data_IF_709161270160
#
_entry.id   IF_709161270160
#
_cell.length_a   1.000
_cell.length_b   1.000
_cell.length_c   1.000
_cell.angle_alpha   90.00
_cell.angle_beta   90.00
_cell.angle_gamma   90.00
#
_symmetry.space_group_name_H-M   'P 1'
#
loop_
_entity.id
_entity.type
_entity.pdbx_description
1 polymer ?
#
# COMPACT_ATOMS: atom_id res chain seq x y z
N UNK A 1 -1.09 -18.97 9.64
CA UNK A 1 -1.61 -17.92 8.61
C UNK A 1 -2.62 -16.78 9.21
N UNK A 2 -2.17 -15.85 8.64
CA UNK A 2 -2.93 -14.84 9.08
C UNK A 2 -3.90 -14.19 7.78
N UNK A 3 -4.88 -14.57 8.28
CA UNK A 3 -6.34 -14.65 7.03
C UNK A 3 -6.05 -12.65 6.93
N UNK A 4 -5.75 -12.31 5.74
CA UNK A 4 -5.89 -10.93 5.53
C UNK A 4 -7.27 -10.26 5.55
N UNK A 5 -7.49 -9.90 6.68
CA UNK A 5 -8.89 -8.87 7.21
C UNK A 5 -9.52 -8.82 5.76
N UNK A 6 -10.47 -9.14 5.40
CA UNK A 6 -11.44 -8.56 4.41
C UNK A 6 -11.37 -7.46 4.19
N UNK A 7 -11.03 -6.70 3.23
CA UNK A 7 -11.23 -4.80 2.97
C UNK A 7 -12.67 -5.07 3.32
N UNK A 8 -12.76 -4.14 4.30
CA UNK A 8 -14.69 -3.77 4.55
C UNK A 8 -15.09 -3.43 3.40
N UNK A 9 -16.24 -4.14 2.40
CA UNK A 9 -16.95 -3.79 2.09
C UNK A 9 -17.71 -2.64 1.98
N UNK A 10 -17.49 -1.81 1.45
CA UNK A 10 -18.68 -0.33 1.90
C UNK A 10 -19.67 -0.15 1.46
N UNK A 11 -20.77 -1.44 1.89
CA UNK A 11 -21.80 -1.56 1.76
C UNK A 11 -23.15 -1.55 2.96
N UNK A 12 -22.33 -0.43 3.72
CA UNK A 12 -23.13 -0.53 4.92
C UNK A 12 -23.82 1.30 5.17
N UNK A 13 -23.31 1.55 4.20
CA UNK A 13 -23.62 2.78 3.60
C UNK A 13 -24.97 3.00 2.94
N UNK A 14 -26.22 3.09 3.36
CA UNK A 14 -27.40 3.21 3.18
C UNK A 14 -27.48 3.94 1.33
N UNK A 15 -26.90 3.16 0.56
CA UNK A 15 -27.33 3.62 -1.25
C UNK A 15 -28.79 4.60 -0.87
N UNK A 16 -28.92 5.61 -1.43
CA UNK A 16 -29.91 6.61 -1.41
C UNK A 16 -30.59 5.68 -2.84
N UNK A 17 -32.21 5.32 -2.70
CA UNK A 17 -32.46 4.66 -4.44
C UNK A 17 -32.63 5.83 -4.76
N UNK A 18 -31.66 5.35 -5.99
CA UNK A 18 -31.90 5.72 -7.30
C UNK A 18 -34.02 6.75 -7.33
N UNK A 19 -34.34 7.66 -7.73
CA UNK A 19 -35.57 8.21 -7.38
C UNK A 19 -35.82 7.84 -9.22
N UNK A 20 -36.67 7.34 -9.47
CA UNK A 20 -36.96 7.11 -10.52
C UNK A 20 -38.07 8.22 -11.51
N UNK A 21 -37.27 8.47 -12.46
CA UNK A 21 -37.43 9.26 -13.92
C UNK A 21 -39.63 9.63 -13.76
N UNK A 22 -40.22 10.73 -13.64
CA UNK A 22 -41.31 10.46 -13.72
C UNK A 22 -42.13 9.82 -12.85
N UNK A 23 -41.87 10.42 -12.09
CA UNK A 23 -42.61 9.59 -10.74
C UNK A 23 -42.84 10.87 -9.52
N UNK A 24 -42.35 11.85 -9.86
CA UNK A 24 -42.31 12.95 -8.66
C UNK A 24 -43.90 14.01 -8.99
N UNK A 25 -45.01 13.37 -8.08
CA UNK A 25 -45.82 14.24 -8.01
C UNK A 25 -46.24 14.72 -6.59
N UNK A 26 -46.83 15.39 -6.21
CA UNK A 26 -47.38 15.95 -4.83
C UNK A 26 -47.85 14.80 -4.12
N UNK A 27 -47.41 14.27 -2.90
CA UNK A 27 -47.95 13.33 -2.09
C UNK A 27 -49.80 13.90 -1.87
N UNK A 28 -49.33 14.85 -1.47
CA UNK A 28 -50.65 15.80 -2.13
C UNK A 28 -51.41 16.72 -3.02
N UNK A 29 -51.86 16.47 -4.08
CA UNK A 29 -52.27 17.69 -4.78
C UNK A 29 -52.50 19.23 -4.39
N UNK A 30 -53.56 18.73 -3.29
CA UNK A 30 -54.23 20.18 -3.21
C UNK A 30 -53.54 21.00 -1.94
N UNK A 31 -52.39 20.08 -1.65
CA UNK A 31 -51.54 21.03 -0.70
C UNK A 31 -50.81 22.20 -1.31
N UNK A 32 -50.30 22.97 -0.56
CA UNK A 32 -48.94 23.47 -1.41
C UNK A 32 -47.57 23.24 -1.14
N UNK A 33 -47.21 22.85 -2.68
CA UNK A 33 -46.25 22.15 -2.72
C UNK A 33 -44.61 22.80 -2.50
N UNK A 34 -43.80 22.88 -1.82
CA UNK A 34 -42.85 23.52 -1.91
C UNK A 34 -41.62 23.72 -3.75
N UNK A 35 -42.09 23.13 -4.61
CA UNK A 35 -41.85 23.60 -5.51
C UNK A 35 -42.55 24.00 -6.48
N UNK A 36 -43.88 23.87 -6.13
CA UNK A 36 -44.76 24.92 -7.24
C UNK A 36 -44.92 26.00 -6.46
N UNK A 37 -45.21 26.53 -5.16
CA UNK A 37 -45.26 27.61 -4.16
C UNK A 37 -44.23 28.52 -4.49
N UNK A 38 -43.06 27.67 -3.94
CA UNK A 38 -41.56 29.08 -3.98
C UNK A 38 -41.15 28.73 -5.35
N UNK A 39 -40.73 29.43 -5.77
CA UNK A 39 -40.14 29.99 -7.39
C UNK A 39 -38.41 29.78 -6.65
N UNK A 40 -37.93 29.04 -7.86
CA UNK A 40 -36.19 28.58 -7.88
C UNK A 40 -35.18 29.15 -6.96
N UNK A 41 -35.23 30.84 -7.19
CA UNK A 41 -34.67 31.69 -5.91
C UNK A 41 -34.72 31.63 -4.55
N UNK A 42 -36.21 31.15 -4.04
CA UNK A 42 -36.54 31.23 -2.81
C UNK A 42 -36.16 29.77 -2.43
N UNK A 43 -35.87 28.65 -3.19
CA UNK A 43 -35.60 27.41 -2.73
C UNK A 43 -33.96 27.32 -2.69
N UNK A 44 -33.62 28.00 -3.38
CA UNK A 44 -31.82 27.85 -3.00
C UNK A 44 -31.51 28.93 -2.36
N UNK A 45 -32.49 29.65 -1.61
CA UNK A 45 -31.89 29.93 -0.38
C UNK A 45 -31.94 29.12 0.50
N UNK A 46 -33.34 28.71 0.81
CA UNK A 46 -33.13 27.40 2.00
C UNK A 46 -32.45 26.50 1.69
N UNK A 47 -32.04 25.97 0.82
CA UNK A 47 -31.15 24.97 0.20
C UNK A 47 -29.72 25.29 0.84
N UNK A 48 -29.29 26.75 0.81
CA UNK A 48 -28.04 27.55 1.00
C UNK A 48 -28.21 27.26 2.72
N UNK A 49 -29.36 27.88 3.33
CA UNK A 49 -29.49 27.89 4.76
C UNK A 49 -29.32 26.58 5.53
N UNK A 50 -29.74 25.28 4.86
CA UNK A 50 -29.77 23.61 5.02
C UNK A 50 -27.83 23.40 5.03
N UNK A 51 -27.19 23.50 3.83
CA UNK A 51 -26.34 22.79 2.83
C UNK A 51 -25.25 23.78 2.74
N UNK A 52 -25.42 25.18 2.82
CA UNK A 52 -23.89 25.73 2.44
C UNK A 52 -23.14 25.98 4.11
N UNK A 53 -21.97 25.87 4.34
CA UNK A 53 -21.22 25.91 5.54
C UNK A 53 -20.49 27.08 5.12
N UNK A 54 -20.20 28.01 5.50
CA UNK A 54 -18.78 28.98 5.59
C UNK A 54 -17.77 28.29 6.18
N UNK A 55 -16.86 28.35 5.32
CA UNK A 55 -15.36 28.05 5.20
C UNK A 55 -15.12 26.48 4.96
N UNK A 56 -16.42 25.94 4.67
CA UNK A 56 -16.38 24.51 4.22
C UNK A 56 -16.78 23.43 5.40
N UNK A 57 -17.00 22.35 4.61
CA UNK A 57 -16.83 21.13 5.69
C UNK A 57 -15.85 20.31 5.75
N UNK A 58 -15.47 20.13 6.83
CA UNK A 58 -13.94 19.55 7.20
C UNK A 58 -14.81 18.18 7.88
N UNK A 59 -13.84 16.96 7.56
CA UNK A 59 -13.82 15.63 7.55
C UNK A 59 -12.81 15.42 7.88
N UNK A 60 -12.49 14.47 8.69
CA UNK A 60 -11.60 13.45 9.49
C UNK A 60 -11.30 11.50 9.70
N UNK A 61 -11.10 11.19 7.93
CA UNK A 61 -11.22 10.00 7.57
C UNK A 61 -10.84 9.19 8.20
N UNK A 62 -11.76 8.35 9.21
CA UNK A 62 -11.43 7.10 10.41
C UNK A 62 -10.96 6.35 9.74
N UNK A 63 -9.87 5.64 9.83
CA UNK A 63 -9.01 4.16 9.21
C UNK A 63 -9.69 2.59 9.30
N UNK A 64 -10.55 2.77 10.54
CA UNK A 64 -11.21 1.51 11.61
C UNK A 64 -12.94 1.95 11.31
N UNK A 65 -13.35 2.61 10.79
CA UNK A 65 -15.04 2.98 10.19
C UNK A 65 -16.00 2.93 10.53
N UNK A 66 -15.93 3.23 12.23
CA UNK A 66 -16.53 3.54 13.22
C UNK A 66 -17.49 4.25 12.51
N UNK A 67 -18.84 4.06 11.85
CA UNK A 67 -19.75 4.61 10.94
C UNK A 67 -20.42 6.19 11.39
N UNK A 68 -19.84 6.47 13.19
CA UNK A 68 -20.15 7.69 13.43
C UNK A 68 -19.01 9.10 13.61
N UNK A 69 -17.93 9.08 13.14
CA UNK A 69 -16.88 10.27 13.69
C UNK A 69 -16.40 10.62 12.46
N UNK A 70 -16.69 10.62 11.38
CA UNK A 70 -15.96 11.21 9.78
C UNK A 70 -16.22 12.72 9.68
N UNK A 71 -16.79 13.08 10.91
CA UNK A 71 -17.34 14.87 10.72
C UNK A 71 -16.62 15.65 12.10
N UNK A 72 -15.39 16.05 12.49
CA UNK A 72 -15.08 17.09 13.02
C UNK A 72 -15.96 17.97 14.09
N UNK A 73 -17.05 18.70 13.41
CA UNK A 73 -17.89 19.15 13.83
C UNK A 73 -19.09 18.13 14.14
N UNK A 74 -19.46 18.25 15.04
CA UNK A 74 -20.40 17.40 15.77
C UNK A 74 -21.93 17.78 15.77
N UNK A 75 -21.48 19.34 15.41
CA UNK A 75 -22.88 20.75 15.35
C UNK A 75 -23.37 20.45 13.86
N UNK A 76 -22.36 20.91 13.06
CA UNK A 76 -22.40 21.13 11.60
C UNK A 76 -22.80 19.50 11.11
N UNK A 77 -22.75 18.38 11.63
CA UNK A 77 -23.36 17.28 11.52
C UNK A 77 -24.79 17.02 11.92
N UNK A 78 -24.63 17.07 12.94
CA UNK A 78 -26.25 17.59 13.40
C UNK A 78 -26.77 18.16 12.34
N UNK A 79 -26.76 19.62 12.08
CA UNK A 79 -27.10 20.74 11.34
C UNK A 79 -27.65 19.83 9.90
N UNK A 80 -26.38 18.87 9.62
CA UNK A 80 -26.90 18.45 7.45
C UNK A 80 -27.07 17.34 7.81
N UNK A 81 -27.15 16.51 8.94
CA UNK A 81 -28.65 15.22 9.38
C UNK A 81 -29.76 15.98 9.40
N UNK A 82 -30.19 16.88 9.49
CA UNK A 82 -31.22 17.10 9.84
C UNK A 82 -32.19 17.67 8.28
N UNK A 83 -31.04 18.62 7.70
CA UNK A 83 -31.10 18.49 6.35
C UNK A 83 -31.02 17.38 5.37
N UNK A 84 -30.95 16.28 5.64
CA UNK A 84 -30.62 15.19 4.57
C UNK A 84 -32.17 14.27 4.28
N UNK A 85 -33.11 14.59 4.63
CA UNK A 85 -34.53 14.00 4.78
C UNK A 85 -35.18 14.85 3.54
N UNK A 86 -34.98 16.06 3.43
CA UNK A 86 -35.10 17.35 2.04
C UNK A 86 -34.27 16.32 0.85
N UNK A 87 -33.03 15.78 1.21
CA UNK A 87 -32.80 15.23 -0.24
C UNK A 87 -33.48 13.81 -0.84
N UNK A 88 -34.11 13.09 -0.22
CA UNK A 88 -34.84 11.84 -0.31
C UNK A 88 -36.79 12.31 -0.46
N UNK A 89 -36.88 13.89 -1.09
CA UNK A 89 -38.15 14.44 -0.87
C UNK A 89 -38.36 13.87 -2.55
N UNK A 90 -37.78 14.41 -3.48
CA UNK A 90 -38.67 14.14 -5.24
C UNK A 90 -37.02 14.51 -5.67
N UNK A 91 -36.78 13.69 -7.18
CA UNK A 91 -35.84 14.37 -8.02
C UNK A 91 -35.50 15.47 -8.68
N UNK A 92 -36.18 16.65 -8.53
CA UNK A 92 -35.74 18.19 -8.60
C UNK A 92 -35.30 18.34 -7.48
N UNK A 93 -35.90 18.47 -6.27
CA UNK A 93 -35.66 18.96 -4.79
C UNK A 93 -33.75 18.28 -4.77
N UNK A 94 -34.22 16.73 -4.52
CA UNK A 94 -32.13 16.32 -4.52
C UNK A 94 -31.81 16.99 -5.63
N UNK A 95 -31.54 16.84 -6.91
CA UNK A 95 -31.00 17.93 -7.87
C UNK A 95 -30.40 19.41 -7.05
N UNK A 96 -30.87 19.98 -6.76
CA UNK A 96 -31.29 21.33 -6.48
C UNK A 96 -30.25 21.75 -5.23
N UNK A 97 -30.73 21.16 -4.21
CA UNK A 97 -29.95 20.83 -3.10
C UNK A 97 -28.93 20.13 -2.59
N UNK A 98 -28.63 19.08 -3.56
CA UNK A 98 -27.24 18.04 -3.48
C UNK A 98 -26.30 18.81 -4.28
N UNK A 99 -26.60 20.02 -5.39
CA UNK A 99 -25.88 20.61 -6.11
C UNK A 99 -25.24 21.83 -5.00
N UNK A 100 -26.08 22.58 -3.91
CA UNK A 100 -25.50 23.10 -3.10
C UNK A 100 -24.81 22.42 -2.07
N UNK A 101 -25.24 21.15 -1.66
CA UNK A 101 -24.29 20.30 -0.69
C UNK A 101 -22.96 20.31 -1.12
N UNK A 102 -22.82 19.46 -2.30
CA UNK A 102 -21.42 19.25 -3.03
C UNK A 102 -21.15 19.95 -3.75
N UNK A 103 -21.44 21.25 -4.68
CA UNK A 103 -20.74 22.35 -5.08
C UNK A 103 -20.66 23.29 -4.58
N UNK A 104 -21.28 23.71 -3.71
CA UNK A 104 -21.03 25.06 -3.21
C UNK A 104 -20.32 24.99 -1.86
N UNK A 105 -19.83 23.52 -1.69
CA UNK A 105 -19.32 23.62 -0.35
C UNK A 105 -17.39 23.22 -0.61
N UNK A 106 -16.72 23.51 -0.16
CA UNK A 106 -15.29 23.13 0.14
C UNK A 106 -15.17 21.95 1.01
N UNK A 107 -14.49 21.14 0.76
CA UNK A 107 -14.46 19.58 1.62
C UNK A 107 -13.27 19.58 1.91
N UNK A 108 -12.86 20.20 2.98
CA UNK A 108 -11.70 20.09 4.05
C UNK A 108 -10.99 18.60 4.37
N UNK A 109 -10.44 17.89 3.96
CA UNK A 109 -10.02 16.44 4.63
C UNK A 109 -8.35 16.39 5.36
N UNK A 110 -9.27 16.14 6.58
CA UNK A 110 -7.93 16.49 8.02
C UNK A 110 -7.75 15.05 8.39
N UNK A 111 -6.45 15.18 8.85
CA UNK A 111 -6.56 13.74 10.01
C UNK A 111 -6.93 13.63 11.23
N UNK A 112 -7.55 12.24 11.53
CA UNK A 112 -8.23 12.08 12.43
C UNK A 112 -7.37 11.94 13.67
N UNK A 113 -7.56 12.46 14.84
CA UNK A 113 -6.76 12.49 16.16
C UNK A 113 -7.16 11.43 17.00
N UNK A 114 -8.70 10.96 17.17
CA UNK A 114 -8.76 10.58 18.37
C UNK A 114 -8.23 8.91 18.03
N UNK A 115 -8.35 8.89 16.87
CA UNK A 115 -7.77 7.08 16.67
C UNK A 115 -5.94 7.36 16.76
N UNK A 116 -5.41 8.25 16.80
CA UNK A 116 -3.73 7.96 17.60
C UNK A 116 -3.73 7.48 18.60
N UNK A 117 -4.49 6.98 19.57
CA UNK A 117 -4.32 6.21 20.91
C UNK A 117 -4.49 4.53 20.32
N UNK A 118 -3.59 4.25 20.31
CA UNK A 118 -3.30 3.03 20.89
C UNK A 118 -3.87 1.90 20.23
N UNK A 119 -4.14 2.17 18.87
CA UNK A 119 -3.62 0.29 17.88
C UNK A 119 -1.51 0.81 17.49
N UNK A 120 -1.26 0.17 18.28
CA UNK A 120 0.27 -0.58 18.25
C UNK A 120 0.77 0.70 18.02
N UNK A 121 1.35 1.86 18.45
CA UNK A 121 2.11 3.21 18.50
C UNK A 121 2.67 3.44 17.27
N UNK A 122 2.40 2.82 16.13
CA UNK A 122 2.87 2.91 14.67
C UNK A 122 2.21 3.62 14.30
N UNK A 123 2.54 5.43 14.61
CA UNK A 123 1.72 6.64 13.57
C UNK A 123 2.89 6.28 12.48
N UNK A 124 2.36 6.24 11.68
CA UNK A 124 3.11 5.99 10.21
C UNK A 124 4.11 6.82 9.87
N UNK A 125 5.13 6.73 10.26
CA UNK A 125 6.55 7.62 10.34
C UNK A 125 6.43 8.81 9.76
N UNK A 126 5.49 10.04 10.50
CA UNK A 126 4.99 10.91 9.91
C UNK A 126 4.50 10.92 8.23
N UNK A 127 4.55 9.88 7.50
CA UNK A 127 3.36 9.61 6.19
C UNK A 127 1.88 10.12 6.09
N UNK A 128 1.48 11.13 5.42
CA UNK A 128 0.19 11.98 5.08
C UNK A 128 -0.15 11.12 4.12
N UNK A 129 -1.70 10.30 4.57
CA UNK A 129 -2.60 9.97 4.03
C UNK A 129 -3.68 10.59 3.82
N UNK A 130 -3.81 12.11 4.28
CA UNK A 130 -5.20 12.66 3.75
C UNK A 130 -5.29 13.01 2.34
N UNK A 131 -5.12 12.32 1.22
CA UNK A 131 -4.83 12.24 0.02
C UNK A 131 -5.72 10.76 -0.01
N UNK A 132 -5.18 9.58 0.39
CA UNK A 132 -6.25 8.48 0.17
C UNK A 132 -7.55 8.50 1.11
N UNK A 133 -7.69 9.03 2.34
CA UNK A 133 -8.69 9.68 2.59
C UNK A 133 -9.81 10.32 2.01
N UNK A 134 -9.41 11.38 1.03
CA UNK A 134 -10.14 12.13 0.37
C UNK A 134 -11.03 11.06 -1.19
N UNK A 135 -9.65 10.51 -1.71
CA UNK A 135 -10.25 9.67 -2.62
C UNK A 135 -11.49 8.43 -1.65
N UNK A 136 -11.35 7.77 -0.51
CA UNK A 136 -12.29 7.27 0.17
C UNK A 136 -13.84 7.61 0.54
N UNK A 137 -13.40 9.11 0.63
CA UNK A 137 -14.80 10.06 0.79
C UNK A 137 -15.53 9.93 -0.39
N UNK A 138 -14.99 10.56 -1.30
CA UNK A 138 -15.47 10.48 -2.86
C UNK A 138 -15.94 9.25 -3.35
N UNK A 139 -15.15 8.05 -3.28
CA UNK A 139 -15.82 6.58 -3.36
C UNK A 139 -16.95 6.73 -2.29
N UNK A 140 -17.01 6.77 -1.14
CA UNK A 140 -18.20 6.85 -0.62
C UNK A 140 -19.90 8.51 -0.80
N UNK A 141 -19.40 9.20 -1.53
CA UNK A 141 -20.51 10.02 -2.19
C UNK A 141 -20.87 8.85 -3.55
N UNK A 142 -20.12 7.55 -4.23
CA UNK A 142 -20.84 7.16 -5.06
C UNK A 142 -20.66 8.01 -6.50
N UNK A 143 -21.99 8.06 -6.84
CA UNK A 143 -22.15 8.87 -8.07
C UNK A 143 -22.22 10.45 -7.89
N UNK A 144 -22.08 10.79 -7.28
CA UNK A 144 -21.94 12.05 -6.50
C UNK A 144 -21.00 13.17 -6.63
N UNK A 145 -20.05 12.25 -6.49
CA UNK A 145 -18.32 12.55 -6.60
C UNK A 145 -18.32 13.33 -7.46
N UNK A 146 -18.94 13.40 -9.05
CA UNK A 146 -18.89 14.58 -9.99
C UNK A 146 -19.44 15.68 -9.90
N UNK A 147 -19.90 16.53 -8.68
CA UNK A 147 -20.59 17.43 -8.11
C UNK A 147 -19.29 18.03 -7.26
N UNK A 148 -18.48 17.18 -6.88
CA UNK A 148 -17.60 18.34 -5.75
C UNK A 148 -16.74 18.54 -6.76
N UNK A 149 -16.84 20.50 -6.26
CA UNK A 149 -16.00 20.94 -7.18
C UNK A 149 -14.29 21.27 -6.72
N UNK A 150 -14.04 21.25 -5.16
CA UNK A 150 -13.21 21.68 -4.58
C UNK A 150 -13.23 20.35 -3.17
N UNK A 151 -11.77 19.69 -2.69
CA UNK A 151 -11.29 18.91 -1.56
C UNK A 151 -10.12 20.47 -1.16
N UNK A 152 -9.60 20.10 -0.10
CA UNK A 152 -8.91 20.90 -0.13
C UNK A 152 -7.99 19.57 1.62
N UNK A 153 -6.53 19.63 1.35
CA UNK A 153 -5.90 18.59 1.96
C UNK A 153 -5.18 19.15 3.03
N UNK A 154 -5.75 18.89 4.34
CA UNK A 154 -5.29 19.71 5.41
C UNK A 154 -3.97 19.04 6.54
N UNK A 155 -3.17 19.57 6.11
CA UNK A 155 -1.72 19.51 6.18
C UNK A 155 -1.59 20.14 7.63
N UNK A 156 -2.34 20.55 8.49
CA UNK A 156 -1.97 21.38 10.00
C UNK A 156 -1.64 20.13 10.98
N UNK A 157 -2.10 19.01 10.93
CA UNK A 157 -2.11 17.92 11.60
C UNK A 157 -1.14 17.01 11.24
N UNK A 158 0.14 17.38 10.39
CA UNK A 158 1.32 16.68 10.32
C UNK A 158 2.10 17.38 11.05
N UNK A 159 3.10 16.23 12.00
CA UNK A 159 4.19 16.16 12.85
C UNK A 159 5.59 16.88 12.26
N UNK A 160 6.36 17.66 12.76
CA UNK A 160 7.52 18.08 12.04
C UNK A 160 8.36 16.61 11.96
N UNK A 161 9.53 16.83 11.09
CA UNK A 161 10.63 16.36 10.87
C UNK A 161 11.90 16.90 11.50
N UNK A 162 12.43 16.15 12.63
CA UNK A 162 11.91 14.95 13.50
C UNK A 162 11.24 14.80 14.17
N UNK A 163 9.99 14.12 14.25
CA UNK A 163 9.31 14.21 15.53
C UNK A 163 9.76 12.94 16.72
N UNK A 164 9.95 13.16 17.72
CA UNK A 164 10.61 11.68 18.56
C UNK A 164 9.48 11.34 18.89
N UNK A 165 7.96 11.35 19.04
CA UNK A 165 7.35 10.46 19.28
C UNK A 165 6.89 9.36 18.24
N UNK A 166 7.51 9.59 16.66
CA UNK A 166 7.50 9.01 15.82
C UNK A 166 8.77 8.05 15.40
N UNK A 167 9.76 8.51 16.37
CA UNK A 167 11.12 7.48 16.82
C UNK A 167 10.67 6.36 17.57
N UNK A 168 9.70 5.42 16.69
CA UNK A 168 8.85 3.88 17.30
C UNK A 168 10.58 3.24 16.98
N UNK A 169 11.01 2.68 18.30
CA UNK A 169 12.51 1.86 17.76
C UNK A 169 11.26 0.47 16.81
N UNK A 170 12.44 -0.29 16.05
CA UNK A 170 11.09 -0.92 15.12
C UNK A 170 11.23 -1.91 15.28
N UNK A 171 9.78 -1.97 15.70
CA UNK A 171 9.13 -3.25 16.17
C UNK A 171 9.68 -3.95 15.73
N UNK A 172 9.88 -5.73 16.73
CA UNK A 172 11.07 -6.70 16.22
C UNK A 172 9.98 -7.14 14.79
N UNK A 173 8.89 -7.51 14.72
CA UNK A 173 8.24 -7.71 13.97
C UNK A 173 7.28 -7.73 12.92
N UNK A 174 7.13 -6.45 13.16
CA UNK A 174 6.75 -5.20 11.98
C UNK A 174 7.85 -4.22 11.42
N UNK A 175 8.12 -5.32 10.25
CA UNK A 175 9.45 -4.21 9.57
C UNK A 175 8.78 -3.17 9.27
N UNK A 176 9.02 -1.80 10.07
CA UNK A 176 8.63 -0.57 9.97
C UNK A 176 9.22 -0.03 8.37
N UNK A 177 8.39 0.04 7.32
CA UNK A 177 9.09 -0.23 6.22
C UNK A 177 9.82 0.67 5.44
N UNK A 178 10.22 1.88 5.87
CA UNK A 178 10.98 2.78 5.74
C UNK A 178 11.52 4.20 6.49
N UNK A 179 12.81 4.67 6.13
CA UNK A 179 13.21 5.66 6.83
C UNK A 179 13.70 6.62 5.17
N UNK A 180 12.88 6.06 3.90
CA UNK A 180 12.48 6.73 3.24
C UNK A 180 11.54 7.27 2.50
N UNK A 181 10.23 6.88 2.43
CA UNK A 181 8.95 7.57 2.94
C UNK A 181 8.53 7.71 4.30
N UNK A 182 9.69 8.02 4.80
CA UNK A 182 9.30 8.93 6.27
C UNK A 182 9.28 10.26 5.82
N UNK A 183 8.05 10.82 6.44
CA UNK A 183 7.91 12.23 6.10
C UNK A 183 7.46 12.41 4.53
N UNK A 184 7.08 12.06 4.34
CA UNK A 184 6.18 11.80 2.66
C UNK A 184 4.85 12.33 2.81
N UNK A 185 3.99 12.53 1.75
CA UNK A 185 3.02 12.92 1.23
C UNK A 185 2.76 11.79 0.21
N UNK A 186 1.78 10.53 0.33
CA UNK A 186 1.26 9.66 -0.35
C UNK A 186 -0.19 10.56 -1.22
N UNK A 187 0.02 10.21 -2.79
CA UNK A 187 -0.54 11.03 -3.57
C UNK A 187 -1.35 10.25 -4.54
N UNK A 188 -1.06 8.88 -4.92
CA UNK A 188 -1.52 8.21 -6.00
C UNK A 188 -2.69 7.97 -6.59
N UNK A 189 -3.51 7.45 -4.84
CA UNK A 189 -5.30 7.67 -5.26
C UNK A 189 -5.40 8.39 -5.69
N UNK A 190 -5.15 9.58 -5.09
CA UNK A 190 -6.06 10.48 -5.45
C UNK A 190 -5.49 11.59 -7.13
N UNK A 191 -4.40 11.48 -6.96
CA UNK A 191 -4.07 11.45 -9.05
C UNK A 191 -5.18 10.59 -10.10
N UNK A 192 -4.35 9.50 -9.59
CA UNK A 192 -5.54 8.78 -10.37
C UNK A 192 -6.98 8.97 -10.45
N UNK A 193 -7.68 9.63 -9.09
CA UNK A 193 -9.24 9.72 -9.21
C UNK A 193 -9.51 10.86 -9.81
N UNK A 194 -8.59 11.54 -10.10
CA UNK A 194 -8.72 13.35 -10.51
C UNK A 194 -8.45 12.79 -12.33
N UNK A 195 -8.18 11.93 -12.37
CA UNK A 195 -8.19 11.70 -13.67
C UNK A 195 -9.48 11.22 -14.48
N UNK A 196 -10.05 10.73 -13.25
CA UNK A 196 -11.64 10.60 -13.80
C UNK A 196 -12.74 12.06 -13.19
N UNK A 197 -12.05 12.81 -12.71
CA UNK A 197 -12.75 13.86 -11.95
C UNK A 197 -12.05 15.15 -12.68
N UNK A 198 -12.11 15.48 -14.03
CA UNK A 198 -11.49 16.83 -14.22
C UNK A 198 -11.96 18.25 -14.16
N UNK A 199 -12.76 18.28 -13.34
CA UNK A 199 -13.93 19.18 -12.76
C UNK A 199 -12.91 19.52 -11.36
N UNK A 200 -12.81 18.36 -10.72
CA UNK A 200 -12.46 18.80 -9.23
C UNK A 200 -11.08 19.37 -8.89
N UNK A 201 -11.04 20.27 -8.39
CA UNK A 201 -9.85 21.10 -7.52
C UNK A 201 -9.72 20.76 -6.41
N UNK A 202 -8.02 20.20 -6.10
CA UNK A 202 -7.54 19.78 -4.71
C UNK A 202 -6.52 20.79 -4.59
N UNK A 203 -6.17 21.07 -3.30
CA UNK A 203 -5.16 21.95 -3.21
C UNK A 203 -4.90 21.43 -1.53
N UNK A 204 -3.73 21.26 -1.44
CA UNK A 204 -3.00 20.81 0.17
C UNK A 204 -2.66 22.45 0.78
N UNK A 205 -3.09 22.32 2.01
CA UNK A 205 -3.03 23.88 2.98
C UNK A 205 -2.82 23.51 4.20
N UNK A 206 -2.19 24.56 4.72
CA UNK A 206 -2.33 25.13 6.36
C UNK A 206 -3.03 25.67 6.95
N UNK A 207 -4.35 25.67 6.93
CA UNK A 207 -5.43 26.77 6.77
C UNK A 207 -5.32 27.53 8.24
N UNK A 208 -4.48 26.87 9.55
CA UNK A 208 -4.58 27.66 10.60
C UNK A 208 -2.82 28.08 10.50
N UNK A 209 -1.74 27.71 10.00
CA UNK A 209 -0.66 27.71 10.16
C UNK A 209 0.01 27.19 11.29
N UNK A 210 -0.95 26.44 11.94
CA UNK A 210 -0.20 25.48 12.76
C UNK A 210 -0.03 24.52 13.06
N UNK A 211 1.15 24.18 11.70
CA UNK A 211 1.40 22.67 11.83
C UNK A 211 1.77 22.70 13.36
N UNK A 212 1.49 22.25 14.01
CA UNK A 212 2.06 21.03 15.15
C UNK A 212 2.45 22.09 16.45
N UNK A 213 1.28 22.86 16.85
CA UNK A 213 1.14 23.09 18.73
C UNK A 213 0.31 22.23 19.42
N UNK A 214 -0.66 21.78 18.86
CA UNK A 214 -1.68 20.94 19.55
C UNK A 214 -1.10 19.50 19.96
N UNK A 215 -0.12 19.33 18.94
CA UNK A 215 -0.21 17.35 19.10
C UNK A 215 0.75 17.31 20.20
N UNK A 216 1.66 18.06 20.37
CA UNK A 216 2.92 17.64 21.73
C UNK A 216 3.40 19.22 22.17
N UNK A 217 2.07 19.45 23.11
CA UNK A 217 2.36 20.52 24.41
C UNK A 217 3.63 20.13 25.16
N UNK A 218 4.05 19.43 25.15
CA UNK A 218 5.30 18.97 26.06
C UNK A 218 6.73 19.52 25.12
N UNK A 219 6.96 19.00 23.76
CA UNK A 219 7.58 19.26 23.40
C UNK A 219 8.54 21.19 23.06
N UNK A 220 7.56 21.73 23.95
CA UNK A 220 8.23 23.37 23.93
C UNK A 220 7.84 24.01 22.09
N UNK A 221 7.80 25.18 22.26
CA UNK A 221 7.01 25.75 20.87
C UNK A 221 8.63 25.62 20.17
N UNK A 222 8.45 24.25 19.03
CA UNK A 222 9.18 24.36 18.42
C UNK A 222 8.88 25.22 17.13
N UNK A 223 10.15 26.47 16.95
CA UNK A 223 9.97 27.59 15.90
C UNK A 223 10.78 26.51 14.22
N UNK A 224 10.60 25.08 14.47
CA UNK A 224 11.06 24.41 13.57
C UNK A 224 9.40 24.45 12.26
N UNK A 225 10.01 25.55 11.28
CA UNK A 225 9.18 25.40 10.39
C UNK A 225 8.82 24.14 9.62
N UNK A 226 7.48 24.19 9.62
CA UNK A 226 7.26 22.29 9.04
C UNK A 226 7.20 22.43 7.73
N UNK A 227 8.14 21.92 7.08
CA UNK A 227 9.32 22.37 5.47
C UNK A 227 8.10 21.87 4.42
N UNK A 228 7.04 22.02 4.77
CA UNK A 228 5.91 21.71 3.66
C UNK A 228 6.10 22.57 2.75
N UNK A 229 6.95 22.52 1.65
CA UNK A 229 6.88 23.78 0.79
C UNK A 229 5.34 23.85 -0.21
N UNK A 230 4.68 24.52 0.15
CA UNK A 230 2.94 23.89 -0.14
C UNK A 230 2.83 24.43 -1.50
N UNK A 231 3.35 25.58 -1.71
CA UNK A 231 3.35 26.03 -3.31
C UNK A 231 3.78 24.80 -4.44
N UNK A 232 5.34 24.29 -4.01
CA UNK A 232 5.68 23.35 -4.78
C UNK A 232 5.50 21.85 -5.00
N UNK A 233 4.57 21.14 -3.70
CA UNK A 233 3.94 20.51 -3.23
C UNK A 233 2.58 20.45 -4.22
N UNK A 234 1.69 21.62 -4.25
CA UNK A 234 0.18 21.57 -4.87
C UNK A 234 1.58 21.46 -7.04
N UNK A 235 2.41 22.14 -6.70
CA UNK A 235 3.14 22.12 -8.32
C UNK A 235 3.22 20.97 -8.63
N UNK A 236 3.94 20.14 -8.36
CA UNK A 236 4.33 18.70 -8.31
C UNK A 236 3.15 17.59 -8.71
N UNK A 237 2.00 18.35 -7.44
CA UNK A 237 0.85 17.20 -7.84
C UNK A 237 0.28 17.28 -8.97
N UNK A 238 -0.19 18.77 -9.39
CA UNK A 238 -0.38 19.07 -10.80
C UNK A 238 0.79 18.46 -11.58
N UNK A 239 1.48 18.66 -11.69
CA UNK A 239 2.54 18.04 -12.71
C UNK A 239 2.33 16.51 -12.37
N UNK A 240 2.27 15.83 -11.79
CA UNK A 240 1.79 14.27 -11.57
C UNK A 240 0.95 13.67 -12.45
N UNK A 241 -0.21 14.90 -12.15
CA UNK A 241 -1.71 14.75 -12.50
C UNK A 241 -1.40 14.90 -14.40
N UNK A 242 -0.87 15.44 -14.83
CA UNK A 242 -0.24 15.62 -16.37
C UNK A 242 0.40 14.28 -16.80
N UNK A 243 0.98 13.71 -15.58
CA UNK A 243 1.47 12.39 -16.24
C UNK A 243 3.31 12.53 -16.82
N UNK A 244 3.71 13.84 -16.15
CA UNK A 244 5.03 13.72 -16.61
C UNK A 244 6.25 12.94 -16.56
N UNK A 245 6.09 12.14 -15.77
CA UNK A 245 7.14 11.01 -15.25
C UNK A 245 6.47 9.68 -16.35
N UNK A 246 5.45 9.50 -17.13
CA UNK A 246 4.61 8.75 -17.70
C UNK A 246 4.70 7.60 -17.29
N UNK A 247 4.33 7.87 -15.70
CA UNK A 247 3.48 6.88 -14.88
C UNK A 247 2.23 6.15 -14.94
N UNK A 248 1.53 7.17 -15.71
CA UNK A 248 0.21 6.26 -16.25
C UNK A 248 0.15 4.88 -17.24
N UNK A 249 1.54 4.78 -17.59
CA UNK A 249 1.55 3.45 -18.43
C UNK A 249 1.88 2.51 -18.24
N UNK A 250 2.36 2.60 -16.36
CA UNK A 250 2.32 1.33 -15.51
C UNK A 250 1.19 1.67 -14.54
N UNK A 251 -0.01 2.02 -14.75
CA UNK A 251 -0.97 2.24 -14.16
C UNK A 251 -1.49 0.80 -13.51
N UNK A 252 -1.20 -0.04 -13.74
CA UNK A 252 -2.28 -1.64 -12.90
C UNK A 252 -0.87 -1.86 -11.89
N UNK A 253 0.56 -1.51 -12.09
CA UNK A 253 1.40 -2.27 -11.35
C UNK A 253 2.10 -0.95 -10.59
N UNK A 254 1.74 0.23 -10.91
CA UNK A 254 1.78 1.84 -9.20
C UNK A 254 0.88 0.73 -8.61
N UNK A 255 1.28 0.99 -7.11
CA UNK A 255 0.62 0.62 -6.31
C UNK A 255 0.92 2.25 -4.87
N UNK A 256 2.02 3.16 -5.41
CA UNK A 256 1.92 3.84 -3.92
C UNK A 256 3.08 5.19 -5.12
N UNK A 257 2.69 6.59 -4.89
CA UNK A 257 3.07 7.58 -5.32
C UNK A 257 3.23 8.36 -4.06
N UNK A 258 4.90 8.24 -3.80
CA UNK A 258 5.26 9.29 -2.44
C UNK A 258 5.76 10.93 -2.98
N UNK A 259 5.63 11.80 -2.15
CA UNK A 259 6.31 12.76 -2.62
C UNK A 259 7.07 13.09 -0.90
N UNK A 260 8.26 13.58 -1.08
CA UNK A 260 8.75 13.87 0.26
C UNK A 260 8.34 15.45 0.75
N UNK A 261 8.11 15.86 1.75
CA UNK A 261 7.27 16.97 2.31
C UNK A 261 8.58 18.39 2.18
N UNK A 262 9.61 17.92 1.87
CA UNK A 262 10.85 19.25 1.64
C UNK A 262 10.61 19.04 -0.19
N UNK A 263 9.38 18.81 -0.74
CA UNK A 263 9.58 18.40 -1.94
C UNK A 263 10.65 18.36 -2.98
N UNK A 264 11.91 17.55 -2.54
CA UNK A 264 13.19 17.34 -3.75
C UNK A 264 12.98 16.17 -4.15
N UNK A 265 12.28 15.14 -3.90
CA UNK A 265 11.91 14.35 -4.59
C UNK A 265 10.90 13.57 -4.03
N UNK A 266 10.09 12.39 -4.96
CA UNK A 266 9.48 11.23 -5.00
C UNK A 266 9.76 9.84 -5.07
N UNK A 267 9.02 8.61 -4.80
CA UNK A 267 9.45 7.56 -5.09
C UNK A 267 7.96 7.12 -5.72
N UNK A 268 8.26 6.04 -6.67
CA UNK A 268 6.85 5.13 -6.97
C UNK A 268 7.43 3.91 -6.86
N UNK A 269 6.03 3.30 -5.86
CA UNK A 269 6.51 1.78 -5.59
C UNK A 269 5.49 1.11 -6.69
N UNK A 270 6.29 0.34 -6.99
CA UNK A 270 5.06 -0.77 -7.82
C UNK A 270 4.95 -2.07 -7.18
N UNK A 271 3.54 -2.87 -7.16
CA UNK A 271 3.16 -4.03 -7.15
C UNK A 271 3.74 -5.16 -7.35
N UNK A 272 4.15 -6.02 -6.14
CA UNK A 272 4.40 -7.27 -6.37
C UNK A 272 3.60 -8.44 -6.76
N UNK A 273 3.27 -9.14 -7.90
CA UNK A 273 3.00 -9.99 -7.69
C UNK A 273 3.10 -11.33 -6.81
N UNK A 274 4.38 -11.41 -5.96
CA UNK A 274 4.07 -11.83 -4.79
C UNK A 274 4.20 -10.94 -3.79
N UNK A 275 3.35 -11.71 -2.47
CA UNK A 275 3.38 -11.34 -1.29
C UNK A 275 4.88 -10.66 -0.74
N UNK A 276 5.66 -9.66 -1.09
CA UNK A 276 7.10 -9.21 -0.15
C UNK A 276 6.78 -7.95 0.21
N UNK A 277 7.42 -8.05 1.35
CA UNK A 277 7.51 -7.16 2.38
C UNK A 277 7.86 -5.58 1.76
N UNK A 278 7.20 -4.74 2.01
CA UNK A 278 7.28 -3.14 1.00
C UNK A 278 8.81 -2.94 0.66
N UNK A 279 9.42 -2.82 1.82
CA UNK A 279 10.86 -2.64 1.54
C UNK A 279 12.14 -3.29 0.09
N UNK A 280 11.05 -4.62 -0.26
CA UNK A 280 11.65 -5.53 -1.30
C UNK A 280 11.45 -5.02 -2.50
N UNK A 281 10.05 -4.56 -2.44
CA UNK A 281 9.07 -3.73 -3.71
C UNK A 281 9.99 -3.05 -4.48
N UNK A 282 9.70 -3.20 -6.25
CA UNK A 282 10.56 -2.35 -7.05
C UNK A 282 10.24 -0.73 -6.90
N UNK A 283 11.06 -0.32 -6.81
CA UNK A 283 10.55 1.64 -6.57
C UNK A 283 11.89 2.27 -7.29
N UNK A 284 11.03 3.18 -8.14
CA UNK A 284 11.71 4.18 -8.56
C UNK A 284 11.52 5.74 -8.45
N UNK A 285 12.69 6.21 -8.13
CA UNK A 285 12.97 8.07 -7.90
C UNK A 285 12.79 8.58 -9.07
N UNK A 286 12.12 9.79 -8.60
CA UNK A 286 12.17 11.15 -9.16
C UNK A 286 12.66 12.36 -8.49
N UNK A 287 12.95 13.23 -9.26
CA UNK A 287 13.42 14.47 -8.75
C UNK A 287 12.10 15.49 -8.82
N UNK A 288 12.21 16.34 -7.85
CA UNK A 288 11.50 17.32 -8.14
C UNK A 288 12.39 18.62 -8.36
N UNK A 289 12.20 19.52 -9.32
CA UNK A 289 12.63 20.83 -10.01
C UNK A 289 11.60 21.97 -10.49
N UNK A 290 12.30 22.91 -10.34
CA UNK A 290 11.60 24.16 -10.89
C UNK A 290 10.44 24.59 -9.98
N UNK A 291 10.63 24.49 -8.65
CA UNK A 291 9.23 24.55 -7.54
C UNK A 291 7.98 23.78 -7.79
N UNK A 292 8.64 22.25 -8.46
CA UNK A 292 7.26 21.39 -8.77
C UNK A 292 6.64 21.18 -10.19
N UNK A 293 7.28 22.21 -11.02
CA UNK A 293 6.28 22.16 -12.30
C UNK A 293 7.35 21.35 -13.36
N UNK A 294 8.58 20.88 -12.93
CA UNK A 294 9.34 19.35 -13.92
C UNK A 294 9.82 18.57 -13.15
N UNK A 295 9.36 17.59 -13.34
CA UNK A 295 9.47 15.50 -12.71
C UNK A 295 10.51 14.92 -13.68
N UNK A 296 11.49 14.60 -13.25
CA UNK A 296 12.09 13.67 -13.99
C UNK A 296 12.92 12.74 -12.88
N UNK A 297 12.59 11.33 -13.66
CA UNK A 297 13.33 10.11 -12.86
C UNK A 297 14.80 10.51 -12.63
N UNK A 298 15.06 10.48 -11.50
CA UNK A 298 16.34 10.23 -10.97
C UNK A 298 17.28 8.81 -12.06
N UNK A 299 18.08 9.85 -12.52
CA UNK A 299 18.78 8.52 -13.42
C UNK A 299 19.27 8.07 -12.42
N UNK A 300 18.28 6.42 -12.48
CA UNK A 300 19.47 5.23 -12.59
C UNK A 300 20.67 5.67 -12.38
N UNK A 301 21.75 5.91 -12.16
CA UNK A 301 22.95 5.24 -12.55
C UNK A 301 23.03 3.96 -12.40
N UNK A 302 22.39 3.23 -13.34
CA UNK A 302 21.88 1.96 -14.18
C UNK A 302 23.45 1.67 -13.84
N UNK A 303 23.50 1.38 -12.49
CA UNK A 303 24.26 -0.09 -12.28
C UNK A 303 23.74 -1.22 -13.48
N UNK A 304 24.43 -1.69 -14.50
CA UNK A 304 23.75 -2.41 -15.43
C UNK A 304 23.05 -3.98 -14.61
N UNK A 305 21.71 -4.01 -15.09
CA UNK A 305 20.98 -5.17 -14.77
C UNK A 305 21.93 -5.99 -14.36
N UNK A 306 22.02 -6.87 -12.98
CA UNK A 306 22.51 -7.77 -12.88
C UNK A 306 21.63 -8.56 -11.88
N UNK A 307 21.29 -9.72 -12.08
CA UNK A 307 20.63 -11.15 -11.35
C UNK A 307 20.39 -10.31 -9.71
N UNK A 308 21.56 -9.89 -9.36
CA UNK A 308 21.63 -9.70 -7.79
C UNK A 308 21.02 -8.44 -7.26
N UNK A 309 21.04 -7.45 -8.69
CA UNK A 309 19.88 -6.37 -8.65
C UNK A 309 18.22 -6.33 -8.73
N UNK A 310 17.90 -7.82 -9.33
CA UNK A 310 16.31 -7.91 -9.29
C UNK A 310 15.97 -8.04 -7.54
N UNK A 311 14.76 -7.85 -7.49
CA UNK A 311 13.88 -8.32 -5.86
C UNK A 311 13.76 -9.96 -5.74
N UNK A 312 14.10 -9.92 -4.40
CA UNK A 312 14.61 -11.40 -3.89
C UNK A 312 13.75 -12.50 -4.23
N UNK A 313 12.51 -12.30 -4.46
CA UNK A 313 11.42 -13.06 -4.62
C UNK A 313 11.54 -13.61 -6.37
N UNK A 314 11.99 -12.62 -7.22
CA UNK A 314 12.41 -13.13 -8.55
C UNK A 314 13.56 -13.52 -8.53
N UNK A 315 14.69 -13.59 -8.06
CA UNK A 315 15.66 -13.67 -7.96
C UNK A 315 15.64 -15.59 -7.27
N UNK A 316 14.95 -15.10 -6.46
CA UNK A 316 14.78 -17.03 -5.61
C UNK A 316 13.87 -17.77 -6.81
N UNK A 317 13.14 -17.29 -7.19
CA UNK A 317 12.04 -17.90 -8.46
C UNK A 317 13.01 -18.38 -9.59
N UNK A 318 14.15 -17.60 -10.36
CA UNK A 318 14.86 -18.00 -11.30
C UNK A 318 15.75 -18.63 -10.60
N UNK A 319 16.29 -18.61 -9.70
CA UNK A 319 17.19 -19.44 -9.35
C UNK A 319 16.69 -21.12 -8.96
N UNK A 320 15.19 -21.19 -9.08
CA UNK A 320 14.52 -22.49 -8.28
C UNK A 320 14.35 -22.90 -9.62
N UNK A 321 13.96 -21.62 -10.88
CA UNK A 321 13.74 -22.68 -12.63
C UNK A 321 14.67 -23.14 -13.10
N UNK A 322 16.46 -22.07 -12.85
CA UNK A 322 16.79 -22.50 -13.45
C UNK A 322 17.93 -24.06 -12.78
N UNK A 323 17.92 -24.09 -11.81
CA UNK A 323 18.45 -24.92 -10.62
C UNK A 323 17.48 -26.22 -10.71
N UNK A 324 16.33 -26.23 -10.70
CA UNK A 324 15.37 -27.77 -10.79
C UNK A 324 14.36 -27.64 -12.01
N UNK A 325 15.29 -27.47 -12.87
CA UNK A 325 14.26 -28.12 -14.21
C UNK A 325 14.40 -29.17 -14.14
N UNK A 326 12.51 -29.70 -14.50
CA UNK A 326 12.46 -31.32 -15.03
C UNK A 326 11.85 -32.33 -13.50
N UNK A 327 12.07 -31.43 -12.74
CA UNK A 327 11.69 -31.74 -11.38
C UNK A 327 10.14 -32.07 -10.91
N UNK A 328 9.05 -32.36 -12.02
CA UNK A 328 7.30 -32.39 -11.32
C UNK A 328 7.66 -33.60 -10.79
N UNK A 329 7.56 -34.02 -9.59
CA UNK A 329 7.51 -34.63 -8.71
C UNK A 329 5.87 -34.39 -8.97
N UNK A 330 5.12 -35.52 -7.63
CA UNK A 330 3.57 -35.42 -7.17
C UNK A 330 3.44 -34.27 -6.86
N UNK A 331 2.56 -33.28 -6.90
CA UNK A 331 2.27 -32.20 -6.02
C UNK A 331 2.81 -33.01 -4.48
N UNK A 332 2.37 -33.64 -4.08
CA UNK A 332 2.28 -34.28 -2.45
C UNK A 332 3.96 -34.68 -1.83
N UNK A 333 4.95 -34.52 -2.76
CA UNK A 333 6.21 -34.87 -2.25
C UNK A 333 7.45 -34.17 -2.64
N UNK A 334 7.12 -33.10 -3.60
CA UNK A 334 8.16 -32.14 -3.62
C UNK A 334 8.92 -32.98 -5.02
N UNK A 335 10.19 -32.02 -5.62
CA UNK A 335 10.93 -33.05 -6.25
C UNK A 335 12.11 -33.84 -5.49
N UNK A 336 12.13 -34.75 -6.32
CA UNK A 336 14.08 -35.58 -5.34
C UNK A 336 15.06 -35.08 -6.26
N UNK A 337 16.38 -35.06 -4.93
CA UNK A 337 17.59 -34.58 -5.60
C UNK A 337 17.58 -35.58 -5.95
N UNK A 338 18.21 -36.26 -6.78
CA UNK A 338 19.30 -37.67 -6.16
C UNK A 338 20.71 -37.61 -6.55
N UNK A 339 21.70 -37.88 -5.51
CA UNK A 339 23.02 -37.91 -5.48
C UNK A 339 23.69 -39.37 -5.71
N UNK A 340 24.23 -39.53 -6.86
CA UNK A 340 24.79 -40.64 -7.71
C UNK A 340 26.15 -40.96 -7.11
N UNK A 341 26.15 -41.63 -6.06
CA UNK A 341 27.76 -41.33 -5.52
C UNK A 341 28.96 -42.18 -6.33
N UNK A 342 28.35 -43.04 -7.11
CA UNK A 342 28.95 -43.84 -7.85
C UNK A 342 29.69 -43.67 -8.93
N UNK A 343 28.47 -42.68 -9.50
CA UNK A 343 28.81 -41.99 -11.01
C UNK A 343 29.17 -40.35 -10.91
N UNK A 344 29.05 -40.00 -9.71
CA UNK A 344 29.25 -38.45 -9.42
C UNK A 344 28.56 -37.59 -9.96
N UNK A 345 27.08 -37.85 -10.61
CA UNK A 345 26.39 -36.75 -10.63
C UNK A 345 25.20 -36.48 -10.05
N UNK A 346 24.35 -35.32 -10.18
CA UNK A 346 23.41 -34.88 -9.66
C UNK A 346 22.30 -34.75 -10.43
N UNK A 347 21.29 -35.81 -10.08
CA UNK A 347 19.50 -35.61 -10.96
C UNK A 347 18.98 -34.74 -10.13
N UNK A 348 18.08 -33.97 -10.77
CA UNK A 348 17.20 -33.03 -10.07
C UNK A 348 18.18 -31.90 -9.70
N UNK A 349 19.22 -31.56 -10.11
CA UNK A 349 19.30 -30.18 -9.84
C UNK A 349 20.48 -30.01 -10.54
N UNK A 350 20.47 -28.65 -11.11
CA UNK A 350 21.95 -28.34 -12.29
C UNK A 350 22.88 -26.95 -11.37
N UNK A 351 23.88 -27.46 -11.21
CA UNK A 351 25.03 -26.63 -10.51
C UNK A 351 25.08 -25.76 -11.21
N UNK A 352 24.97 -25.17 -12.38
CA UNK A 352 25.17 -23.94 -13.51
C UNK A 352 24.63 -23.17 -12.23
N UNK A 353 23.74 -22.35 -11.64
CA UNK A 353 23.32 -21.56 -10.93
C UNK A 353 24.58 -21.41 -9.23
N UNK A 354 25.38 -22.40 -8.85
CA UNK A 354 26.51 -22.02 -8.30
C UNK A 354 27.99 -21.62 -8.71
N UNK A 355 27.92 -21.74 -9.94
CA UNK A 355 28.74 -21.23 -10.73
C UNK A 355 29.07 -19.79 -10.98
N UNK A 356 27.73 -19.05 -10.97
CA UNK A 356 27.48 -17.98 -11.46
C UNK A 356 28.61 -16.63 -10.23
N UNK A 357 28.35 -17.06 -9.00
CA UNK A 357 29.00 -15.71 -8.33
C UNK A 357 28.91 -16.48 -6.58
N UNK A 358 29.33 -15.97 -6.12
CA UNK A 358 29.26 -16.43 -4.30
C UNK A 358 27.96 -16.40 -3.82
N UNK A 359 27.23 -15.23 -4.34
CA UNK A 359 25.87 -14.51 -3.94
C UNK A 359 24.80 -15.31 -3.83
N UNK A 360 24.63 -15.57 -5.64
CA UNK A 360 24.04 -16.80 -6.55
C UNK A 360 24.11 -18.48 -5.51
N UNK A 361 25.11 -18.81 -5.14
CA UNK A 361 25.78 -20.10 -4.57
C UNK A 361 24.78 -19.94 -3.47
N UNK A 362 24.73 -19.44 -2.16
CA UNK A 362 24.41 -19.48 -1.54
C UNK A 362 23.40 -19.80 -1.20
N UNK A 363 22.62 -18.64 -2.00
CA UNK A 363 20.94 -19.24 -2.60
C UNK A 363 20.64 -20.32 -2.84
N UNK A 364 21.51 -20.88 -4.04
CA UNK A 364 21.09 -21.80 -4.60
C UNK A 364 21.46 -23.52 -3.61
N UNK A 365 22.31 -23.20 -2.46
CA UNK A 365 23.04 -23.83 -1.80
C UNK A 365 21.12 -23.84 -0.22
N UNK A 366 20.95 -22.82 0.26
CA UNK A 366 19.87 -22.86 1.09
C UNK A 366 18.44 -22.92 0.53
N UNK A 367 18.41 -23.18 -1.27
CA UNK A 367 16.95 -23.72 -1.21
C UNK A 367 17.27 -25.23 -2.17
N UNK A 368 18.71 -25.83 -2.04
CA UNK A 368 18.61 -27.32 -2.32
C UNK A 368 18.08 -27.63 -1.12
N UNK A 369 18.32 -27.18 0.04
CA UNK A 369 18.25 -27.77 0.98
C UNK A 369 16.51 -27.90 1.51
N UNK A 370 16.15 -26.26 1.65
CA UNK A 370 15.00 -26.32 1.98
C UNK A 370 13.71 -27.41 1.74
N UNK A 371 13.70 -27.55 0.51
CA UNK A 371 12.61 -28.08 -0.55
C UNK A 371 12.49 -29.13 -1.20
N UNK A 372 13.21 -30.18 -0.39
CA UNK A 372 13.46 -31.28 -1.14
C UNK A 372 13.88 -32.92 -0.54
N UNK A 373 13.38 -33.74 -1.47
CA UNK A 373 13.47 -34.66 -0.60
C UNK A 373 15.15 -35.49 -0.97
N UNK A 374 16.37 -35.45 -0.69
CA UNK A 374 17.42 -35.64 -0.49
C UNK A 374 17.52 -37.69 -1.13
N UNK A 375 17.83 -37.72 -2.34
CA UNK A 375 18.19 -39.15 -2.42
C UNK A 375 19.44 -39.46 -2.41
N UNK A 376 20.35 -40.57 -1.63
CA UNK A 376 21.44 -40.73 -1.64
C UNK A 376 21.35 -42.20 -2.72
N UNK A 377 22.21 -42.14 -3.42
CA UNK A 377 22.03 -43.64 -4.75
C UNK A 377 23.24 -44.25 -4.67
N UNK A 378 23.37 -45.14 -3.93
CA UNK A 378 25.15 -46.01 -3.63
C UNK A 378 24.65 -47.16 -4.28
N UNK A 379 25.75 -47.58 -4.91
CA UNK A 379 25.79 -49.18 -5.69
C UNK A 379 26.95 -50.05 -4.87
N UNK A 380 26.33 -51.06 -4.56
CA UNK A 380 26.89 -52.41 -3.87
C UNK A 380 26.97 -53.49 -4.36
N UNK A 381 27.71 -54.40 -4.05
CA UNK A 381 28.05 -55.80 -5.32
C UNK A 381 28.38 -56.33 -4.21
N UNK A 382 28.37 -56.47 -2.62
CA UNK A 382 28.06 -56.78 -1.78
C UNK A 382 27.10 -56.99 -1.19
N UNK A 383 26.60 -58.28 -0.75
CA UNK A 383 25.81 -59.30 -0.40
C UNK A 383 25.34 -58.56 1.22
N UNK A 384 26.56 -58.13 1.84
CA UNK A 384 26.16 -57.24 3.04
C UNK A 384 26.82 -55.81 3.12
N UNK A 385 25.99 -54.70 3.47
CA UNK A 385 26.11 -53.44 3.16
C UNK A 385 27.65 -52.90 4.01
N UNK A 386 28.99 -52.99 3.83
CA UNK A 386 30.21 -52.59 4.48
C UNK A 386 29.56 -50.78 4.35
N UNK A 387 29.21 -50.10 5.60
CA UNK A 387 29.11 -48.94 5.53
C UNK A 387 30.23 -47.85 5.42
N UNK A 388 31.46 -48.39 4.79
CA UNK A 388 32.61 -48.10 4.31
C UNK A 388 32.25 -46.69 3.29
N UNK A 389 31.97 -46.47 2.28
CA UNK A 389 31.12 -45.45 1.72
C UNK A 389 30.89 -44.62 2.37
N UNK A 390 29.77 -44.86 3.74
CA UNK A 390 29.72 -43.36 4.45
C UNK A 390 29.92 -42.41 4.78
N UNK A 391 32.03 -42.60 5.14
CA UNK A 391 32.85 -41.80 5.43
C UNK A 391 32.65 -40.71 4.34
N UNK A 392 32.69 -41.08 3.35
CA UNK A 392 32.67 -40.27 1.72
C UNK A 392 31.10 -39.37 2.05
N UNK A 393 29.78 -40.03 2.40
CA UNK A 393 28.83 -39.06 2.35
C UNK A 393 28.85 -38.29 3.54
N UNK A 394 29.25 -38.82 4.77
CA UNK A 394 29.93 -37.53 6.08
C UNK A 394 30.93 -36.42 5.78
N UNK A 395 31.55 -36.79 5.05
CA UNK A 395 32.96 -35.71 4.31
C UNK A 395 31.87 -34.87 3.90
N UNK A 396 30.98 -35.37 2.38
CA UNK A 396 29.65 -34.35 2.00
C UNK A 396 29.21 -33.48 2.70
N UNK A 397 28.50 -33.78 3.89
CA UNK A 397 27.67 -33.81 4.94
C UNK A 397 28.56 -32.28 5.89
N UNK A 398 29.50 -32.67 6.16
CA UNK A 398 30.35 -32.05 7.51
C UNK A 398 31.27 -30.76 6.82
N UNK A 399 31.59 -30.63 5.51
CA UNK A 399 32.20 -30.19 4.70
C UNK A 399 31.85 -28.61 4.59
N UNK A 400 30.11 -28.88 4.08
CA UNK A 400 29.80 -27.66 3.11
C UNK A 400 28.49 -26.97 3.76
N UNK A 401 28.31 -26.68 5.21
CA UNK A 401 27.21 -25.70 5.67
C UNK A 401 28.03 -24.43 5.55
N UNK A 402 28.01 -23.63 4.44
CA UNK A 402 29.19 -22.50 4.28
C UNK A 402 28.42 -21.26 4.68
N UNK A 403 27.42 -21.18 5.94
CA UNK A 403 26.23 -19.64 6.19
C UNK A 403 26.69 -19.28 8.01
N UNK A 404 27.59 -18.75 8.32
CA UNK A 404 27.21 -18.48 9.53
C UNK A 404 26.07 -17.97 10.47
N UNK A 405 25.12 -17.44 9.36
CA UNK A 405 23.86 -16.83 9.71
C UNK A 405 22.94 -18.34 9.97
N UNK A 406 23.29 -19.84 9.59
CA UNK A 406 22.69 -20.67 10.61
C UNK A 406 22.60 -20.79 11.68
N UNK A 407 23.37 -20.50 12.55
CA UNK A 407 24.15 -20.26 13.75
C UNK A 407 23.10 -19.67 14.85
N UNK A 408 21.99 -18.71 14.15
CA UNK A 408 21.19 -18.11 14.84
C UNK A 408 19.63 -19.34 15.50
N UNK A 409 20.35 -19.93 16.64
CA UNK A 409 18.99 -20.10 17.91
C UNK A 409 18.12 -21.16 17.58
N UNK A 410 17.51 -21.15 15.75
CA UNK A 410 16.52 -22.13 15.50
C UNK A 410 17.52 -23.28 15.82
N UNK A 411 17.16 -24.12 16.56
CA UNK A 411 16.93 -25.85 16.97
C UNK A 411 17.09 -26.02 15.54
N UNK A 412 17.02 -27.18 14.89
CA UNK A 412 17.24 -28.40 13.76
C UNK A 412 15.88 -29.37 14.26
N UNK A 413 15.09 -28.47 15.09
CA UNK A 413 13.73 -29.43 15.66
C UNK A 413 12.47 -29.18 14.60
N UNK A 414 12.79 -29.87 13.64
CA UNK A 414 11.22 -30.89 12.92
C UNK A 414 11.57 -30.26 11.24
N UNK A 415 12.32 -29.87 10.82
CA UNK A 415 11.94 -29.84 9.58
C UNK A 415 13.53 -29.95 8.56
N UNK A 416 14.08 -31.40 9.35
CA UNK A 416 14.70 -31.48 8.70
C UNK A 416 14.54 -32.49 6.93
N UNK A 417 15.28 -32.11 5.91
CA UNK A 417 15.45 -32.74 4.34
C UNK A 417 15.25 -34.15 4.50
N UNK A 418 14.04 -35.20 4.43
CA UNK A 418 13.91 -36.16 4.76
C UNK A 418 15.32 -36.87 3.53
N UNK A 419 16.30 -36.78 4.17
CA UNK A 419 17.39 -37.85 3.28
C UNK A 419 16.82 -39.12 3.20
N UNK A 420 16.73 -39.82 2.02
CA UNK A 420 16.82 -41.11 1.76
C UNK A 420 17.95 -41.77 1.40
N UNK A 421 18.05 -42.97 2.01
CA UNK A 421 19.26 -44.00 1.10
C UNK A 421 18.54 -44.73 0.25
N UNK A 422 18.98 -44.80 -0.83
CA UNK A 422 18.65 -45.73 -1.72
C UNK A 422 19.99 -46.71 -2.30
N UNK A 423 19.80 -47.68 -2.02
CA UNK A 423 20.80 -48.89 -2.05
C UNK A 423 20.48 -49.81 -4.01
N UNK A 424 21.55 -49.79 -4.52
CA UNK A 424 21.46 -50.28 -5.50
C UNK A 424 22.42 -51.83 -5.36
N UNK A 425 21.75 -52.98 -5.26
CA UNK A 425 22.28 -53.93 -5.76
C UNK A 425 22.67 -54.55 -6.95
N UNK A 426 23.96 -54.35 -7.58
CA UNK A 426 24.77 -55.03 -8.73
C UNK A 426 24.58 -56.66 -8.65
N UNK A 427 23.63 -56.74 -9.62
CA UNK A 427 24.40 -58.47 -9.55
C UNK A 427 25.19 -58.56 -10.05
N UNK A 428 26.33 -59.62 -10.33
CA UNK A 428 27.62 -59.52 -11.30
C UNK A 428 27.48 -60.01 -12.72
#
# INVERSE_FOLDING_TARGET
MNKAKPRYRNNDIPSFPAIAQGTSAPCNPTAFSFLTTFPAETRNVVYNALFHVPGGIRVSPSWDYVTGDTFEDQELRKGLVAGLPILSTCRQIYHEAATTLFSNNTWTVSRDLDQMEVRDGTILNGTMTEAAGAVQMLQDFGSRKVMVREILLDLDRACPVPCPMHRVDPVPNHPMPYRESEHAVEMWDLATAMLHLPHLRVEFVHPKRQACYDFHPSLGGFEHDISVQLDVLNATFDTLRRDAIGIRGYGKQVQWVFVQRDCSEGNVIFRSPVPVPMKDRSKLRFAISEEGRNLAWKSLERTPPSLMGLPWHIKDQIINDVSFVGCAGPPDHGPEIIWDMDKKTLTGATLLASEICKRVRVLFFDRLWDYKQHVLKIGTSQLRADFSKFQSLQQLWTVNHPSPHWIGNHKFKDLGPSLRLLLEFRVP
#
